data_IF_348919688378
#
_entry.id   IF_348919688378
#
_cell.length_a   1.000
_cell.length_b   1.000
_cell.length_c   1.000
_cell.angle_alpha   90.00
_cell.angle_beta   90.00
_cell.angle_gamma   90.00
#
_symmetry.space_group_name_H-M   'P 1'
#
loop_
_entity.id
_entity.type
_entity.pdbx_description
1 polymer ?
#
# COMPACT_ATOMS: atom_id res chain seq x y z
N UNK A 1 -31.42 -11.09 7.87
CA UNK A 1 -29.97 -10.30 7.81
C UNK A 1 -28.80 -11.08 8.83
N UNK A 2 -27.80 -11.47 7.62
CA UNK A 2 -25.96 -12.20 8.65
C UNK A 2 -25.75 -11.09 9.51
N UNK A 3 -25.63 -11.59 10.87
CA UNK A 3 -24.78 -10.57 12.15
C UNK A 3 -23.78 -10.08 11.24
N UNK A 4 -23.14 -8.76 11.04
CA UNK A 4 -21.45 -8.80 10.91
C UNK A 4 -20.55 -8.69 12.07
N UNK A 5 -20.02 -9.92 12.23
CA UNK A 5 -19.13 -10.24 12.66
C UNK A 5 -17.46 -9.20 12.52
N UNK A 6 -17.30 -8.48 13.35
CA UNK A 6 -16.16 -7.63 13.25
C UNK A 6 -15.21 -8.64 13.83
N UNK A 7 -13.96 -8.60 12.92
CA UNK A 7 -12.65 -9.73 13.78
C UNK A 7 -11.59 -8.72 14.02
N UNK A 8 -11.12 -8.65 15.04
CA UNK A 8 -10.10 -7.65 15.46
C UNK A 8 -10.61 -7.15 16.77
N UNK A 9 -9.68 -6.27 17.03
CA UNK A 9 -9.59 -4.99 18.62
C UNK A 9 -9.65 -3.49 17.11
N UNK A 10 -10.88 -3.00 18.52
CA UNK A 10 -11.63 -1.46 17.65
C UNK A 10 -10.17 -0.67 17.40
N UNK A 11 -9.73 0.20 16.70
CA UNK A 11 -8.87 0.82 16.57
C UNK A 11 -9.73 2.66 17.06
N UNK A 12 -8.41 2.66 17.96
CA UNK A 12 -8.38 3.69 18.90
C UNK A 12 -8.44 4.80 17.57
N UNK A 13 -8.61 5.54 18.71
CA UNK A 13 -8.59 7.45 18.03
C UNK A 13 -9.22 7.47 16.29
N UNK A 14 -9.92 6.47 16.35
CA UNK A 14 -10.21 6.98 14.76
C UNK A 14 -11.00 7.87 15.04
N UNK A 15 -11.65 8.98 13.93
CA UNK A 15 -11.84 9.95 13.67
C UNK A 15 -13.19 9.88 13.18
N UNK A 16 -14.17 9.03 13.79
CA UNK A 16 -15.23 8.56 13.19
C UNK A 16 -16.53 10.06 13.34
N UNK A 17 -17.07 10.45 12.20
CA UNK A 17 -18.35 11.37 12.23
C UNK A 17 -19.50 10.86 11.28
N UNK A 18 -20.40 11.42 12.19
CA UNK A 18 -21.78 11.00 11.45
C UNK A 18 -22.17 11.70 10.40
N UNK A 19 -22.32 11.03 9.10
CA UNK A 19 -23.08 11.96 8.00
C UNK A 19 -24.04 12.74 8.19
N UNK A 20 -24.35 14.18 7.26
CA UNK A 20 -25.73 14.69 7.40
C UNK A 20 -26.70 14.17 7.71
N UNK A 21 -27.83 14.64 8.52
CA UNK A 21 -28.84 14.05 8.09
C UNK A 21 -29.80 13.80 6.97
N UNK A 22 -29.49 15.14 5.82
CA UNK A 22 -30.16 15.01 4.79
C UNK A 22 -29.06 14.29 3.68
N UNK A 23 -28.49 13.05 4.04
CA UNK A 23 -26.89 12.50 3.12
C UNK A 23 -28.18 10.80 3.23
N UNK A 24 -29.34 11.14 2.54
CA UNK A 24 -30.28 10.03 2.05
C UNK A 24 -29.49 9.38 0.91
N UNK A 25 -29.56 8.12 0.84
CA UNK A 25 -29.51 7.66 -0.62
C UNK A 25 -27.82 7.66 -1.51
N UNK A 26 -27.17 7.83 -0.72
CA UNK A 26 -25.48 7.96 -1.62
C UNK A 26 -24.65 6.95 -0.84
N UNK A 27 -24.19 6.12 -0.96
CA UNK A 27 -23.82 4.98 -0.47
C UNK A 27 -22.59 5.44 0.26
N UNK A 28 -21.84 6.34 0.06
CA UNK A 28 -20.51 7.11 0.81
C UNK A 28 -20.85 8.19 0.76
N UNK A 29 -20.02 8.81 2.47
CA UNK A 29 -19.96 10.07 2.78
C UNK A 29 -18.96 10.60 2.42
N UNK A 30 -18.18 11.53 2.40
CA UNK A 30 -16.92 12.57 2.25
C UNK A 30 -16.70 13.55 3.81
N UNK A 31 -16.00 13.60 4.46
CA UNK A 31 -15.49 14.03 5.40
C UNK A 31 -15.62 15.59 4.53
N UNK A 32 -15.92 16.48 5.56
CA UNK A 32 -16.77 17.66 4.84
C UNK A 32 -15.17 18.86 4.60
N UNK A 33 -14.16 18.57 5.20
CA UNK A 33 -12.95 19.22 5.74
C UNK A 33 -11.41 18.50 4.27
N UNK A 34 -12.12 17.80 3.18
CA UNK A 34 -11.45 17.27 2.71
C UNK A 34 -11.03 18.02 1.32
N UNK A 35 -9.57 18.62 0.91
CA UNK A 35 -8.65 17.24 1.18
C UNK A 35 -7.90 17.70 2.18
N UNK A 36 -7.64 16.64 3.38
CA UNK A 36 -6.89 16.86 5.05
C UNK A 36 -5.47 16.69 4.64
N UNK A 37 -5.09 16.74 3.70
CA UNK A 37 -3.53 16.75 3.26
C UNK A 37 -3.82 17.47 2.00
N UNK A 38 -2.70 18.98 2.26
CA UNK A 38 -2.74 20.17 1.34
C UNK A 38 -1.89 19.96 -0.11
N UNK A 39 -1.74 20.72 -1.09
CA UNK A 39 -0.69 21.49 -1.54
C UNK A 39 1.01 21.38 -0.77
N UNK A 40 1.86 20.86 -1.40
CA UNK A 40 2.76 21.02 -0.89
C UNK A 40 3.74 20.19 0.89
N UNK A 41 2.48 19.22 0.72
CA UNK A 41 3.22 19.29 2.35
C UNK A 41 4.41 18.60 2.74
N UNK A 42 5.52 18.66 2.04
CA UNK A 42 6.62 18.54 2.51
C UNK A 42 7.85 19.35 1.32
N UNK A 43 8.81 19.62 1.36
CA UNK A 43 9.60 20.10 0.62
C UNK A 43 10.10 19.51 -0.85
N UNK A 44 9.79 19.77 -2.14
CA UNK A 44 9.94 18.81 -2.99
C UNK A 44 8.56 18.39 -3.79
N UNK A 45 7.52 18.23 -2.70
CA UNK A 45 6.47 17.13 -2.77
C UNK A 45 5.31 18.58 -3.50
N UNK A 46 5.05 18.46 -4.27
CA UNK A 46 3.89 19.34 -4.98
C UNK A 46 1.97 18.84 -4.20
N UNK A 47 2.11 17.12 -4.22
CA UNK A 47 0.96 16.46 -3.97
C UNK A 47 1.18 15.49 -3.25
N UNK A 48 0.10 14.56 -2.61
CA UNK A 48 0.53 13.41 -2.11
C UNK A 48 -0.89 12.72 -3.21
N UNK A 49 -0.25 11.24 -3.27
CA UNK A 49 -1.77 10.63 -3.96
C UNK A 49 -1.50 9.39 -2.90
N UNK A 50 -2.54 8.39 -4.03
CA UNK A 50 -2.82 7.11 -3.42
C UNK A 50 -1.41 6.35 -2.07
N UNK A 51 -2.07 6.24 -0.89
CA UNK A 51 -1.74 6.24 0.04
C UNK A 51 -2.11 4.77 1.08
N UNK A 52 -1.20 4.19 1.85
CA UNK A 52 -1.47 2.92 2.96
C UNK A 52 -1.67 3.54 4.13
N UNK A 53 -2.61 3.25 4.59
CA UNK A 53 -2.76 3.85 6.60
C UNK A 53 -2.90 2.65 7.43
N UNK A 54 -2.30 2.28 8.71
CA UNK A 54 -2.62 1.57 9.99
C UNK A 54 -2.35 1.86 11.03
N UNK A 55 -3.05 1.28 11.85
CA UNK A 55 -2.65 1.80 13.37
C UNK A 55 -1.66 0.95 13.73
N UNK A 56 -0.71 2.00 14.33
CA UNK A 56 0.87 2.01 15.23
C UNK A 56 0.84 2.38 16.47
N UNK A 57 0.72 1.45 17.29
CA UNK A 57 0.90 1.66 18.99
C UNK A 57 -0.59 2.72 19.39
N UNK A 58 -0.02 4.27 19.47
CA UNK A 58 -1.53 4.72 20.03
C UNK A 58 -1.45 6.24 18.70
N UNK A 59 -0.95 5.85 17.43
CA UNK A 59 -1.20 6.73 16.63
C UNK A 59 -1.21 5.69 15.26
N UNK A 60 -1.66 6.49 14.16
CA UNK A 60 -1.91 6.45 12.82
C UNK A 60 -0.18 6.34 12.42
N UNK A 61 0.31 5.33 11.55
CA UNK A 61 1.25 5.59 10.72
C UNK A 61 0.92 5.07 9.06
N UNK A 62 1.65 5.97 7.99
CA UNK A 62 1.09 5.43 6.86
C UNK A 62 2.50 5.97 5.69
N UNK A 63 2.33 5.24 4.76
CA UNK A 63 3.15 5.13 3.45
C UNK A 63 2.64 5.78 2.34
N UNK A 64 2.88 6.90 1.88
CA UNK A 64 2.27 8.31 1.26
C UNK A 64 2.83 7.98 -0.26
N UNK A 65 2.13 8.65 -1.45
CA UNK A 65 3.05 8.27 -2.94
C UNK A 65 3.21 9.81 -2.85
N UNK A 66 4.52 10.71 -2.78
CA UNK A 66 4.20 11.97 -2.84
C UNK A 66 4.93 11.93 -4.48
N UNK A 67 4.02 12.72 -4.96
CA UNK A 67 4.68 13.41 -5.91
C UNK A 67 5.68 14.61 -6.09
N UNK A 68 6.68 14.57 -6.08
CA UNK A 68 7.66 15.64 -6.50
C UNK A 68 7.21 16.87 -8.04
N UNK A 69 7.76 18.04 -7.04
CA UNK A 69 7.69 19.06 -8.48
C UNK A 69 8.28 18.79 -10.02
N UNK A 70 9.25 17.80 -9.78
CA UNK A 70 9.98 17.28 -11.25
C UNK A 70 8.91 16.08 -11.71
N UNK A 71 7.66 16.06 -11.30
CA UNK A 71 6.62 14.63 -11.81
C UNK A 71 7.19 13.37 -11.08
N UNK A 72 8.20 12.75 -10.64
CA UNK A 72 8.83 11.64 -9.78
C UNK A 72 8.17 11.33 -8.58
N UNK A 73 7.38 10.31 -8.68
CA UNK A 73 6.92 9.66 -7.66
C UNK A 73 7.87 8.82 -6.38
N UNK A 74 7.92 9.23 -5.66
CA UNK A 74 8.59 8.36 -4.07
C UNK A 74 7.45 8.35 -3.19
N UNK A 75 7.99 7.24 -1.91
CA UNK A 75 7.43 6.69 -0.90
C UNK A 75 7.75 8.18 0.27
N UNK A 76 6.67 8.82 1.01
CA UNK A 76 7.05 9.54 2.09
C UNK A 76 6.39 9.04 3.33
N UNK A 77 7.03 8.86 4.57
CA UNK A 77 6.62 8.51 5.96
C UNK A 77 5.89 9.67 6.46
N UNK A 78 4.45 9.12 6.85
CA UNK A 78 3.95 10.06 8.02
C UNK A 78 3.00 9.14 8.92
N UNK A 79 2.85 10.39 10.00
CA UNK A 79 2.54 10.01 11.54
C UNK A 79 1.19 10.61 11.58
N UNK A 80 0.23 10.42 12.44
CA UNK A 80 -0.63 11.30 12.82
C UNK A 80 -1.36 10.55 14.32
N UNK A 81 -1.90 11.17 14.96
CA UNK A 81 -2.93 10.79 16.52
C UNK A 81 -4.01 10.96 16.23
N UNK A 82 -4.85 11.24 14.86
CA UNK A 82 -5.74 11.08 14.79
C UNK A 82 -6.78 11.02 13.08
N UNK A 83 -5.72 10.31 12.39
CA UNK A 83 -5.29 10.23 11.23
C UNK A 83 -6.34 11.42 9.61
N UNK A 84 -6.36 12.74 10.61
CA UNK A 84 -6.53 13.67 10.05
C UNK A 84 -5.42 14.87 9.51
N UNK A 85 -4.69 14.78 10.81
CA UNK A 85 -3.66 15.53 10.92
C UNK A 85 -2.35 15.22 10.67
N UNK A 86 -1.54 15.52 9.69
CA UNK A 86 -0.57 14.34 9.39
C UNK A 86 0.90 15.28 9.55
N UNK A 87 1.68 14.66 10.00
CA UNK A 87 3.04 15.31 9.96
C UNK A 87 3.67 14.27 9.17
N UNK A 88 4.52 14.59 8.16
CA UNK A 88 5.75 14.07 7.47
C UNK A 88 6.76 14.14 8.21
N UNK A 89 7.45 12.88 7.32
CA UNK A 89 8.58 13.12 7.22
C UNK A 89 9.51 13.87 5.85
N UNK A 90 11.06 14.71 6.18
CA UNK A 90 11.02 15.73 5.29
C UNK A 90 11.20 14.72 3.82
N UNK A 91 12.32 13.82 3.68
CA UNK A 91 12.65 12.99 3.36
C UNK A 91 11.83 12.16 2.98
N UNK A 92 12.00 11.43 1.82
CA UNK A 92 11.59 10.33 0.82
C UNK A 92 12.18 8.75 2.04
N UNK A 93 11.34 7.97 2.00
CA UNK A 93 12.06 6.39 2.86
C UNK A 93 13.25 6.24 1.90
N UNK A 94 14.26 6.18 2.58
CA UNK A 94 15.39 5.26 2.13
C UNK A 94 15.50 3.88 2.71
N UNK A 95 15.83 3.10 1.37
CA UNK A 95 15.62 1.55 1.44
C UNK A 95 16.81 1.12 1.49
N UNK A 96 17.26 0.19 1.98
CA UNK A 96 18.79 -0.43 2.19
C UNK A 96 18.65 -2.47 1.72
N UNK A 97 19.51 -2.56 1.30
CA UNK A 97 19.55 -4.25 1.41
C UNK A 97 20.06 -4.80 1.91
N UNK A 98 19.90 -6.17 2.52
CA UNK A 98 20.46 -6.91 3.39
C UNK A 98 21.44 -6.60 4.11
N UNK A 99 22.06 -6.43 3.09
CA UNK A 99 23.54 -5.84 3.48
C UNK A 99 24.01 -4.53 4.10
N UNK A 100 23.08 -3.77 4.42
CA UNK A 100 22.75 -2.27 4.69
C UNK A 100 23.04 -1.16 3.93
N UNK A 101 23.50 -1.65 2.03
CA UNK A 101 23.74 -1.08 1.25
C UNK A 101 22.53 0.28 0.99
N UNK A 102 22.36 1.45 0.49
CA UNK A 102 21.42 2.18 0.18
C UNK A 102 20.97 1.81 -1.20
N UNK A 103 19.71 1.62 -1.20
CA UNK A 103 18.52 1.18 -2.52
C UNK A 103 17.81 2.44 -2.45
N UNK A 104 17.68 2.73 -4.33
CA UNK A 104 16.47 3.93 -4.15
C UNK A 104 16.01 3.67 -5.63
N UNK A 105 14.56 2.94 -5.64
CA UNK A 105 13.85 2.71 -7.10
C UNK A 105 14.44 4.26 -7.51
N UNK A 106 13.65 3.78 -9.05
CA UNK A 106 13.99 4.92 -9.82
C UNK A 106 12.42 5.84 -10.00
N UNK A 107 11.67 5.35 -9.45
CA UNK A 107 10.55 6.09 -8.71
C UNK A 107 9.92 4.71 -8.38
N UNK A 108 8.88 5.01 -7.14
CA UNK A 108 7.80 4.73 -6.45
C UNK A 108 6.65 5.10 -5.69
N UNK A 109 5.27 4.19 -6.45
CA UNK A 109 4.29 4.94 -6.82
C UNK A 109 3.40 3.95 -6.00
N UNK A 110 1.87 4.47 -5.68
CA UNK A 110 1.00 3.26 -4.84
C UNK A 110 1.13 2.44 -4.16
N UNK A 111 1.90 3.15 -3.16
CA UNK A 111 2.18 2.18 -1.61
C UNK A 111 1.15 1.20 -1.40
N UNK A 112 1.85 0.13 -1.07
CA UNK A 112 0.98 -0.77 0.19
C UNK A 112 1.14 -1.06 1.67
N UNK A 113 0.62 -1.06 2.74
CA UNK A 113 1.25 -1.45 3.83
C UNK A 113 0.75 -2.39 4.44
N UNK A 114 1.13 -3.30 5.20
CA UNK A 114 0.68 -4.15 5.68
C UNK A 114 1.34 -4.93 6.86
N UNK A 115 0.94 -5.29 7.78
CA UNK A 115 1.84 -6.26 9.13
C UNK A 115 0.83 -8.07 8.61
N UNK A 116 2.32 -8.64 8.80
CA UNK A 116 2.43 -10.15 8.92
C UNK A 116 2.76 -10.29 10.01
N UNK A 117 2.52 -10.98 10.99
CA UNK A 117 3.29 -11.60 12.11
C UNK A 117 3.95 -10.13 12.57
N UNK A 118 5.17 -9.95 12.93
CA UNK A 118 5.85 -9.13 13.94
C UNK A 118 6.35 -7.89 13.39
N UNK A 119 6.38 -8.59 11.39
CA UNK A 119 7.04 -7.60 10.18
C UNK A 119 5.94 -6.77 9.59
N UNK A 120 6.51 -5.39 9.39
CA UNK A 120 5.43 -4.83 8.52
C UNK A 120 6.19 -4.74 6.89
N UNK A 121 5.42 -4.87 6.12
CA UNK A 121 5.51 -5.31 4.56
C UNK A 121 5.38 -3.74 3.53
N UNK A 122 6.18 -2.86 2.77
CA UNK A 122 5.77 -2.07 1.98
C UNK A 122 5.77 -2.60 0.53
N UNK A 123 4.67 -2.46 0.27
CA UNK A 123 4.73 -3.22 -1.71
C UNK A 123 4.47 -2.06 -2.52
N UNK A 124 4.89 -1.78 -3.66
CA UNK A 124 5.04 -0.18 -4.47
C UNK A 124 5.01 -1.21 -5.83
N UNK A 125 4.46 0.00 -6.48
CA UNK A 125 4.87 -0.07 -8.34
C UNK A 125 6.39 0.75 -8.50
N UNK A 126 6.55 0.12 -9.52
CA UNK A 126 8.44 0.53 -9.62
C UNK A 126 8.64 0.27 -11.06
N UNK A 127 9.95 0.70 -11.57
CA UNK A 127 10.52 0.52 -12.91
C UNK A 127 11.46 -0.53 -12.48
N UNK A 128 11.33 -1.67 -13.05
CA UNK A 128 12.69 -2.53 -13.09
C UNK A 128 12.73 -3.47 -14.13
N UNK A 129 13.21 -2.77 -15.37
CA UNK A 129 13.15 -3.58 -17.04
C UNK A 129 11.69 -3.30 -17.22
N UNK A 130 11.29 -2.98 -16.68
CA UNK A 130 9.41 -2.61 -17.06
C UNK A 130 8.86 -2.57 -15.66
N UNK A 131 7.42 -2.40 -15.79
CA UNK A 131 6.38 -2.56 -15.26
C UNK A 131 6.48 -3.21 -14.35
N UNK A 132 7.29 -3.27 -12.65
CA UNK A 132 7.47 -4.08 -11.31
C UNK A 132 6.57 -3.91 -10.04
N UNK A 133 6.73 -4.91 -9.16
CA UNK A 133 6.68 -4.48 -7.86
C UNK A 133 8.09 -4.79 -7.50
N UNK A 134 7.89 -3.44 -6.43
CA UNK A 134 9.00 -3.44 -5.38
C UNK A 134 8.27 -3.90 -3.86
N UNK A 135 9.08 -4.05 -3.04
CA UNK A 135 9.20 -4.94 -1.86
C UNK A 135 10.15 -4.64 -0.34
N UNK A 136 9.31 -3.73 0.48
CA UNK A 136 10.57 -3.74 1.07
C UNK A 136 10.44 -4.23 2.78
N UNK A 137 10.71 -4.30 3.98
CA UNK A 137 10.48 -4.91 5.21
C UNK A 137 10.73 -3.90 6.57
N UNK A 138 10.00 -3.77 7.05
CA UNK A 138 10.34 -2.87 8.43
C UNK A 138 9.63 -3.52 10.06
N UNK A 139 10.20 -3.44 10.92
CA UNK A 139 9.77 -3.60 12.21
C UNK A 139 9.73 -2.45 13.24
N UNK A 140 10.13 -1.29 12.61
CA UNK A 140 10.19 0.11 13.38
C UNK A 140 10.08 1.79 12.76
N UNK A 141 9.87 1.16 11.19
CA UNK A 141 9.86 2.31 10.44
C UNK A 141 10.98 3.68 10.33
N UNK A 142 11.88 2.97 10.63
CA UNK A 142 13.42 3.50 10.66
C UNK A 142 14.34 3.30 9.93
N UNK A 143 14.21 1.73 9.61
CA UNK A 143 15.01 0.91 8.63
C UNK A 143 14.19 0.41 8.15
N UNK A 144 14.15 0.14 6.56
CA UNK A 144 13.03 0.07 5.49
C UNK A 144 14.45 -0.85 4.52
N UNK A 145 14.51 -2.38 4.87
CA UNK A 145 15.21 -3.06 4.02
C UNK A 145 14.40 -4.02 3.02
N UNK A 146 14.82 -3.58 1.79
CA UNK A 146 14.37 -4.04 0.24
C UNK A 146 14.87 -5.85 0.47
N UNK A 147 13.23 -5.89 -0.06
CA UNK A 147 13.14 -7.81 -0.17
C UNK A 147 13.09 -7.74 -1.72
N UNK A 148 13.57 -8.77 -2.08
CA UNK A 148 13.70 -9.34 -3.52
C UNK A 148 12.14 -9.06 -4.23
N UNK A 149 12.35 -8.53 -5.56
CA UNK A 149 11.32 -7.94 -6.07
C UNK A 149 10.19 -9.50 -6.27
N UNK A 150 9.08 -9.72 -5.99
CA UNK A 150 8.28 -10.85 -5.94
C UNK A 150 8.40 -11.41 -7.22
N UNK A 151 7.85 -10.72 -8.46
CA UNK A 151 7.56 -11.58 -9.53
C UNK A 151 8.42 -10.50 -10.25
N UNK A 152 8.86 -11.33 -12.01
CA UNK A 152 9.27 -10.88 -13.28
C UNK A 152 8.60 -9.57 -13.82
N UNK A 153 8.92 -8.50 -14.03
CA UNK A 153 8.52 -7.35 -15.29
C UNK A 153 7.94 -8.43 -16.36
N UNK A 154 6.49 -8.04 -16.43
CA UNK A 154 5.33 -7.17 -16.38
C UNK A 154 4.57 -7.32 -15.15
N UNK A 155 4.74 -7.07 -14.16
CA UNK A 155 3.96 -7.38 -13.13
C UNK A 155 3.75 -5.87 -12.14
N UNK A 156 2.53 -5.69 -11.94
CA UNK A 156 2.63 -4.53 -11.26
C UNK A 156 0.89 -4.36 -10.31
N UNK A 157 0.74 -3.75 -9.17
CA UNK A 157 0.12 -3.57 -7.99
C UNK A 157 -0.47 -5.05 -7.37
N UNK A 158 0.45 -5.02 -6.52
CA UNK A 158 0.26 -6.32 -5.77
C UNK A 158 -0.55 -5.84 -4.13
N UNK A 159 -1.36 -7.14 -3.45
CA UNK A 159 -2.02 -6.70 -2.42
C UNK A 159 -1.00 -7.62 -1.17
N UNK A 160 -0.55 -8.21 -0.80
CA UNK A 160 -0.04 -9.38 0.47
C UNK A 160 -1.28 -9.05 1.29
N UNK A 161 -1.67 -10.42 1.43
CA UNK A 161 -2.55 -10.87 2.44
C UNK A 161 -2.17 -10.43 3.95
N UNK A 162 -3.13 -10.25 5.53
CA UNK A 162 -2.30 -9.56 6.64
C UNK A 162 -2.24 -10.76 7.37
N UNK A 163 -2.30 -11.56 7.04
CA UNK A 163 -1.83 -12.99 7.59
C UNK A 163 -1.42 -14.08 6.76
N UNK A 164 -0.40 -15.20 7.28
CA UNK A 164 -0.39 -16.48 6.40
C UNK A 164 -1.52 -17.59 6.54
N UNK A 165 -1.57 -17.84 5.22
CA UNK A 165 -3.14 -18.94 4.72
C UNK A 165 -1.97 -20.04 4.50
N UNK A 166 -2.50 -21.19 5.81
CA UNK A 166 -1.69 -22.73 5.62
C UNK A 166 -0.51 -22.53 5.84
N UNK A 167 -0.19 -21.60 6.47
CA UNK A 167 1.76 -21.35 6.63
C UNK A 167 2.62 -20.64 5.39
N UNK A 168 2.04 -20.50 4.76
CA UNK A 168 1.93 -18.85 3.54
C UNK A 168 1.84 -17.80 3.89
N UNK A 169 2.87 -16.99 3.07
CA UNK A 169 2.57 -15.84 2.42
C UNK A 169 1.50 -15.93 1.60
N UNK A 170 0.79 -14.83 1.29
CA UNK A 170 0.19 -15.24 0.17
C UNK A 170 -0.61 -14.00 -0.70
N UNK A 171 -0.25 -13.51 -1.69
CA UNK A 171 -0.33 -12.40 -2.74
C UNK A 171 -1.69 -12.51 -3.60
N UNK A 172 -2.24 -11.34 -4.29
CA UNK A 172 -2.58 -10.93 -5.11
C UNK A 172 -1.73 -10.00 -5.85
N UNK A 173 -2.32 -10.40 -6.92
CA UNK A 173 -0.93 -9.55 -8.11
C UNK A 173 -1.36 -9.46 -9.85
N UNK A 174 -1.08 -8.28 -10.03
CA UNK A 174 -2.16 -8.30 -11.51
C UNK A 174 -1.09 -7.81 -12.87
N UNK A 175 -0.37 -8.78 -13.33
CA UNK A 175 0.31 -9.04 -14.46
C UNK A 175 -0.26 -7.43 -15.57
N UNK A 176 0.65 -7.02 -16.39
CA UNK A 176 0.14 -5.76 -17.11
C UNK A 176 1.39 -5.83 -17.64
N UNK A 177 1.07 -5.62 -19.25
CA UNK A 177 2.31 -5.25 -20.13
C UNK A 177 2.35 -3.61 -20.37
N UNK A 178 3.71 -3.35 -21.22
CA UNK A 178 4.29 -2.03 -21.44
C UNK A 178 2.91 -0.98 -21.50
N UNK A 179 2.01 -1.46 -22.45
CA UNK A 179 0.80 -0.57 -22.93
C UNK A 179 -0.11 -0.19 -21.88
N UNK A 180 -0.18 -0.55 -20.92
CA UNK A 180 -1.27 0.13 -19.61
C UNK A 180 -2.51 -0.98 -20.18
N UNK A 181 -2.60 -2.20 -20.32
CA UNK A 181 -3.45 -3.18 -20.78
C UNK A 181 -4.57 -2.88 -19.59
N UNK A 182 -5.81 -2.69 -19.60
CA UNK A 182 -7.02 -2.17 -18.99
C UNK A 182 -7.25 -2.88 -18.35
N UNK A 183 -7.09 -4.41 -18.85
CA UNK A 183 -7.93 -5.62 -18.46
C UNK A 183 -6.43 -6.70 -18.41
N UNK A 184 -6.27 -7.01 -17.26
CA UNK A 184 -5.34 -8.14 -16.27
C UNK A 184 -6.23 -9.15 -15.52
N UNK A 185 -5.61 -10.24 -15.67
CA UNK A 185 -6.63 -11.09 -14.66
C UNK A 185 -5.41 -10.63 -13.12
N UNK A 186 -6.51 -11.07 -12.20
CA UNK A 186 -5.58 -11.09 -10.68
C UNK A 186 -5.04 -12.37 -11.00
N UNK A 187 -4.42 -12.60 -10.26
CA UNK A 187 -2.96 -13.56 -9.86
C UNK A 187 -3.40 -14.26 -8.56
N UNK A 188 -3.06 -15.22 -8.48
CA UNK A 188 -3.04 -15.43 -6.45
C UNK A 188 -1.86 -16.22 -6.43
N UNK A 189 -0.75 -15.99 -6.02
CA UNK A 189 0.20 -16.55 -5.55
C UNK A 189 0.70 -16.68 -4.38
N UNK A 190 1.22 -17.56 -3.97
CA UNK A 190 1.87 -18.06 -2.67
C UNK A 190 3.29 -18.63 -2.52
N UNK A 191 4.28 -17.61 -1.00
CA UNK A 191 5.15 -18.39 -0.51
C UNK A 191 5.44 -19.02 0.68
N UNK A 192 6.19 -19.42 1.05
CA UNK A 192 6.81 -19.78 2.76
C UNK A 192 7.62 -19.00 3.03
N UNK A 193 8.00 -17.90 2.11
CA UNK A 193 9.47 -17.29 2.84
C UNK A 193 9.34 -15.72 2.20
N UNK A 194 8.72 -15.77 1.42
CA UNK A 194 8.39 -14.22 0.14
C UNK A 194 9.61 -14.24 -0.91
N UNK A 195 10.45 -15.40 -0.75
CA UNK A 195 11.53 -15.16 -1.76
C UNK A 195 11.04 -15.69 -3.34
N UNK A 196 10.22 -16.52 -3.46
CA UNK A 196 9.56 -17.41 -4.52
C UNK A 196 8.13 -17.62 -4.17
N UNK A 197 7.60 -16.87 -5.26
CA UNK A 197 6.11 -16.54 -5.29
C UNK A 197 5.51 -17.72 -6.53
N UNK A 198 5.28 -18.52 -5.74
CA UNK A 198 4.57 -19.75 -6.78
C UNK A 198 2.87 -19.07 -6.95
N UNK A 199 2.61 -19.07 -8.35
CA UNK A 199 1.32 -19.00 -9.12
C UNK A 199 0.35 -20.08 -9.01
N UNK A 200 -0.68 -19.93 -7.81
CA UNK A 200 -2.01 -21.05 -7.48
C UNK A 200 -2.82 -21.11 -8.26
N UNK A 201 -3.53 -19.81 -9.05
CA UNK A 201 -4.26 -19.71 -9.31
C UNK A 201 -4.64 -18.53 -10.17
N UNK A 202 -5.04 -18.31 -11.19
CA UNK A 202 -5.70 -16.89 -12.04
C UNK A 202 -7.52 -16.91 -11.95
N UNK A 203 -7.11 -15.81 -11.02
CA UNK A 203 -9.35 -15.22 -10.80
C UNK A 203 -9.57 -14.77 -12.31
N UNK A 204 -9.98 -15.49 -12.97
CA UNK A 204 -10.77 -14.84 -14.38
C UNK A 204 -12.08 -14.36 -13.56
N UNK A 205 -12.24 -12.97 -13.98
CA UNK A 205 -13.24 -12.36 -13.76
C UNK A 205 -14.58 -13.11 -13.91
N UNK A 206 -15.51 -13.28 -13.31
CA UNK A 206 -16.49 -14.15 -13.82
C UNK A 206 -17.45 -13.33 -14.43
N UNK A 207 -16.98 -13.49 -15.85
CA UNK A 207 -18.20 -13.00 -16.87
C UNK A 207 -19.33 -13.81 -16.89
N UNK A 208 -20.73 -12.76 -16.96
CA UNK A 208 -21.96 -13.01 -16.68
C UNK A 208 -22.08 -14.07 -18.02
N UNK A 209 -22.22 -15.24 -18.02
CA UNK A 209 -22.63 -16.31 -19.31
C UNK A 209 -24.38 -15.55 -19.39
N UNK A 210 -24.25 -14.79 -20.20
CA UNK A 210 -25.48 -14.95 -21.08
C UNK A 210 -25.95 -15.09 -22.24
#
# INVERSE_FOLDING_TARGET
MSEVKIIGDAVKNMPWQEGPAEFSGAPVWRYGENPIIGRNPVKEVARIFNSAVMPYGDEFIGVFRGEQTNGIPYIYLGRSKDAIHWNFDENKIQFVDEEGKPFMPVYAYDPRLVKVEDTYYIIWCQDFYGAAIGMAKTKDFETFVRVENPFLPFNRNAVLFPRKINGNFVMLSRPSDSGHTPFGDIFLSESPDMLYLSLIHISEPTRPLY
#
